data_IF_601938836499
#
_entry.id   IF_601938836499
#
_cell.length_a   1.000
_cell.length_b   1.000
_cell.length_c   1.000
_cell.angle_alpha   90.00
_cell.angle_beta   90.00
_cell.angle_gamma   90.00
#
_symmetry.space_group_name_H-M   'P 1'
#
loop_
_entity.id
_entity.type
_entity.pdbx_description
1 polymer ?
#
# COMPACT_ATOMS: atom_id res chain seq x y z
N UNK A 1 -17.94 15.08 -6.83
CA UNK A 1 -17.23 14.73 -5.31
C UNK A 1 -16.49 13.66 -5.39
N UNK A 2 -15.39 13.63 -5.05
CA UNK A 2 -14.04 12.53 -5.17
C UNK A 2 -14.49 12.01 -3.84
N UNK A 3 -15.28 10.51 -3.81
CA UNK A 3 -15.53 10.03 -2.60
C UNK A 3 -14.03 9.57 -2.00
N UNK A 4 -13.77 10.16 -0.87
CA UNK A 4 -12.28 9.83 0.09
C UNK A 4 -11.90 8.65 -0.08
N UNK A 5 -12.53 7.08 0.31
CA UNK A 5 -12.05 5.86 -0.28
C UNK A 5 -11.68 5.81 -1.57
N UNK A 6 -11.69 6.12 -2.34
CA UNK A 6 -11.21 5.93 -3.86
C UNK A 6 -9.66 7.00 -3.93
N UNK A 7 -9.54 7.88 -3.08
CA UNK A 7 -7.81 8.47 -3.15
C UNK A 7 -7.03 7.84 -2.46
N UNK A 8 -7.15 6.91 -1.96
CA UNK A 8 -6.38 6.53 -1.03
C UNK A 8 -5.60 5.01 -1.24
N UNK A 9 -6.14 4.54 -2.86
CA UNK A 9 -6.00 3.27 -3.95
C UNK A 9 -5.27 3.52 -4.85
N UNK A 10 -5.01 4.92 -4.94
CA UNK A 10 -4.51 5.41 -6.53
C UNK A 10 -2.77 5.54 -5.93
N UNK A 11 -1.93 4.86 -6.48
CA UNK A 11 -0.59 4.73 -6.40
C UNK A 11 -0.26 6.11 -5.80
N UNK A 12 -0.34 7.12 -6.32
CA UNK A 12 0.07 9.01 -6.58
C UNK A 12 -0.56 9.40 -5.25
N UNK A 13 -1.69 9.20 -4.51
CA UNK A 13 -2.65 9.66 -3.90
C UNK A 13 -2.65 8.66 -2.05
N UNK A 14 -2.40 7.60 -2.35
CA UNK A 14 -1.87 6.59 -0.84
C UNK A 14 -1.63 7.43 -0.08
N UNK A 15 -0.74 8.55 0.28
CA UNK A 15 0.03 9.21 0.98
C UNK A 15 -0.88 10.05 1.71
N UNK A 16 -2.00 11.01 0.53
CA UNK A 16 -2.37 11.82 1.01
C UNK A 16 -3.87 11.54 1.71
N UNK A 17 -4.41 12.38 2.74
CA UNK A 17 -5.67 12.57 3.12
C UNK A 17 -6.36 13.83 2.92
N UNK A 18 -8.13 13.55 2.42
CA UNK A 18 -8.38 14.63 2.02
C UNK A 18 -9.13 15.70 3.82
N UNK A 19 -7.94 16.66 3.81
CA UNK A 19 -8.60 17.08 5.03
C UNK A 19 -9.83 18.28 4.80
N UNK A 20 -9.92 18.70 4.09
CA UNK A 20 -11.35 19.81 3.51
C UNK A 20 -11.75 18.93 2.04
N UNK A 21 -13.04 19.43 1.92
CA UNK A 21 -13.30 19.68 0.13
C UNK A 21 -12.41 19.52 -0.87
N UNK A 22 -11.77 20.74 -0.57
CA UNK A 22 -10.38 21.65 -1.46
C UNK A 22 -9.13 21.51 -0.78
N UNK A 23 -8.59 20.57 -0.21
CA UNK A 23 -7.44 20.35 0.38
C UNK A 23 -7.20 19.41 0.98
N UNK A 24 -6.28 18.64 0.18
CA UNK A 24 -5.59 17.64 0.08
C UNK A 24 -4.50 18.00 0.57
N UNK A 25 -3.46 16.88 1.82
CA UNK A 25 -2.77 17.24 2.72
C UNK A 25 -1.96 15.55 2.48
N UNK A 26 -0.64 15.94 2.68
CA UNK A 26 0.15 14.82 2.48
C UNK A 26 0.17 14.30 3.79
N UNK A 27 -0.07 13.17 4.65
CA UNK A 27 0.19 12.25 5.91
C UNK A 27 1.52 12.24 6.17
N UNK A 28 2.84 12.24 5.34
CA UNK A 28 3.85 11.46 5.68
C UNK A 28 5.05 13.43 5.78
N UNK A 29 6.32 13.52 6.29
CA UNK A 29 6.91 14.32 5.64
C UNK A 29 7.56 13.99 4.14
N UNK A 30 7.92 15.40 3.85
CA UNK A 30 8.57 14.92 2.28
C UNK A 30 9.83 15.14 2.97
N UNK A 31 11.25 14.53 2.02
CA UNK A 31 12.27 14.70 2.26
C UNK A 31 13.09 15.80 2.04
N UNK A 32 12.78 16.87 1.65
CA UNK A 32 13.11 18.17 0.97
C UNK A 32 11.64 18.87 0.16
N UNK A 33 12.15 20.24 0.41
CA UNK A 33 11.35 20.78 -0.57
C UNK A 33 11.30 20.64 -1.72
N UNK A 34 11.66 20.36 -2.49
CA UNK A 34 12.01 19.91 -3.64
C UNK A 34 11.36 18.61 -3.86
N UNK A 35 11.26 17.58 -2.74
CA UNK A 35 10.35 16.55 -2.64
C UNK A 35 8.97 16.68 -2.40
N UNK A 36 8.84 17.59 -1.81
CA UNK A 36 7.18 17.80 -1.57
C UNK A 36 6.75 18.20 -2.29
N UNK A 37 7.15 19.64 -3.42
CA UNK A 37 6.88 20.19 -4.55
C UNK A 37 6.58 19.10 -5.33
N UNK A 38 7.34 17.92 -5.67
CA UNK A 38 7.18 16.68 -6.93
C UNK A 38 6.33 15.68 -6.61
N UNK A 39 5.89 15.86 -5.26
CA UNK A 39 4.31 14.78 -4.34
C UNK A 39 3.75 15.49 -4.66
N UNK A 40 3.40 16.81 -4.76
CA UNK A 40 2.63 17.73 -4.74
C UNK A 40 1.74 17.87 -6.36
N UNK A 41 2.90 17.83 -6.95
CA UNK A 41 2.52 18.01 -8.39
C UNK A 41 1.96 16.48 -9.19
N UNK A 42 2.40 15.40 -8.76
CA UNK A 42 1.98 14.04 -8.71
C UNK A 42 1.09 14.12 -9.14
N UNK A 43 0.47 14.08 -7.50
CA UNK A 43 -1.12 14.36 -6.97
C UNK A 43 -1.84 15.19 -7.33
N UNK A 44 -1.11 16.43 -8.36
CA UNK A 44 -2.75 17.54 -9.39
C UNK A 44 -2.45 16.78 -10.16
N UNK A 45 -1.16 15.83 -10.77
CA UNK A 45 -1.76 15.42 -12.32
C UNK A 45 -2.55 13.98 -12.46
N UNK A 46 -2.43 13.18 -11.08
CA UNK A 46 -3.17 11.98 -11.11
C UNK A 46 -4.77 12.66 -10.89
N UNK A 47 -5.08 13.96 -10.21
CA UNK A 47 -6.57 14.43 -9.76
C UNK A 47 -7.09 15.00 -11.03
N UNK A 48 -5.66 15.62 -11.95
CA UNK A 48 -6.45 15.96 -13.52
C UNK A 48 -6.92 14.85 -14.05
N UNK A 49 -5.54 13.41 -14.68
CA UNK A 49 -6.29 12.62 -15.13
C UNK A 49 -7.27 12.02 -14.36
N UNK A 50 -7.57 11.95 -13.32
CA UNK A 50 -9.21 11.27 -12.92
C UNK A 50 -9.87 12.02 -13.28
N UNK A 51 -9.91 13.51 -12.96
CA UNK A 51 -10.98 14.53 -13.16
C UNK A 51 -11.68 14.22 -14.60
N UNK A 52 -10.94 14.39 -15.81
CA UNK A 52 -11.04 14.38 -17.17
C UNK A 52 -11.03 13.17 -17.95
N UNK A 53 -10.62 11.78 -17.60
CA UNK A 53 -10.80 10.47 -17.85
C UNK A 53 -12.03 10.07 -17.49
N UNK A 54 -12.37 10.20 -16.01
CA UNK A 54 -13.48 9.46 -15.04
C UNK A 54 -12.92 8.39 -14.61
N UNK A 55 -11.59 7.95 -14.40
CA UNK A 55 -11.02 6.88 -13.94
C UNK A 55 -10.80 6.76 -12.53
N UNK A 56 -10.99 5.25 -11.89
CA UNK A 56 -10.71 5.65 -10.12
C UNK A 56 -9.95 4.19 -10.01
N UNK A 57 -9.06 4.37 -8.99
CA UNK A 57 -8.68 2.78 -9.06
C UNK A 57 -9.31 1.73 -8.95
N UNK A 58 -8.81 0.50 -9.23
CA UNK A 58 -9.96 -0.66 -9.29
C UNK A 58 -10.10 -1.16 -7.77
N UNK A 59 -11.06 -2.02 -7.66
CA UNK A 59 -11.17 -2.82 -6.31
C UNK A 59 -10.55 -4.31 -6.75
N UNK A 60 -10.77 -4.93 -6.06
CA UNK A 60 -9.87 -6.00 -5.68
C UNK A 60 -10.36 -7.24 -6.80
N UNK A 61 -11.53 -7.48 -6.77
CA UNK A 61 -12.32 -8.26 -7.77
C UNK A 61 -12.60 -7.89 -8.65
N UNK A 62 -11.86 -6.36 -9.66
CA UNK A 62 -11.78 -5.96 -10.79
C UNK A 62 -10.52 -6.10 -11.32
N UNK A 63 -9.84 -6.06 -10.17
CA UNK A 63 -8.19 -6.63 -11.10
C UNK A 63 -7.74 -7.91 -11.05
N UNK A 64 -8.96 -9.42 -10.66
CA UNK A 64 -8.64 -10.56 -10.66
C UNK A 64 -9.20 -11.18 -11.93
N UNK A 65 -8.31 -11.28 -12.45
CA UNK A 65 -8.75 -12.28 -14.11
C UNK A 65 -8.81 -11.15 -14.99
N UNK A 66 -8.36 -9.88 -15.02
CA UNK A 66 -8.47 -8.98 -15.80
C UNK A 66 -6.73 -8.12 -16.29
N UNK A 67 -6.12 -8.96 -15.57
CA UNK A 67 -4.47 -7.81 -15.20
C UNK A 67 -4.13 -8.27 -16.84
N UNK A 68 -4.15 -7.39 -17.55
CA UNK A 68 -3.10 -7.24 -18.93
C UNK A 68 -1.86 -7.49 -18.68
N UNK A 69 -1.41 -8.62 -19.18
CA UNK A 69 -0.18 -9.18 -19.43
C UNK A 69 0.59 -8.13 -20.42
N UNK A 70 1.11 -6.86 -19.74
CA UNK A 70 1.97 -6.37 -20.29
C UNK A 70 3.14 -6.74 -20.61
N UNK A 71 4.13 -6.26 -21.87
CA UNK A 71 5.43 -6.48 -21.78
C UNK A 71 6.14 -6.48 -20.93
N UNK A 72 7.25 -7.03 -20.92
CA UNK A 72 8.42 -7.06 -19.99
C UNK A 72 9.41 -5.46 -20.00
N UNK A 73 9.05 -5.14 -21.28
CA UNK A 73 9.56 -3.51 -21.30
C UNK A 73 8.51 -2.32 -20.84
N UNK A 74 7.05 -2.72 -20.20
CA UNK A 74 6.38 -1.62 -19.67
C UNK A 74 6.85 -1.19 -17.95
N UNK A 75 6.80 -0.02 -17.71
CA UNK A 75 7.26 0.67 -16.58
C UNK A 75 6.67 1.81 -16.24
N UNK A 76 7.20 1.77 -14.82
CA UNK A 76 5.78 3.18 -13.81
C UNK A 76 4.56 2.64 -14.04
N UNK A 77 3.93 1.31 -14.02
CA UNK A 77 2.46 1.05 -14.18
C UNK A 77 1.59 1.44 -13.01
N UNK A 78 0.63 2.25 -13.29
CA UNK A 78 -0.66 2.19 -12.52
C UNK A 78 -1.93 1.60 -13.20
N UNK A 79 -2.60 0.86 -12.34
CA UNK A 79 -3.76 0.31 -12.67
C UNK A 79 -5.63 1.26 -12.02
N UNK A 80 -6.08 1.04 -13.55
CA UNK A 80 -6.89 2.39 -13.19
C UNK A 80 -8.52 1.48 -13.51
N UNK A 81 -9.65 1.90 -13.32
CA UNK A 81 -11.09 1.31 -13.50
C UNK A 81 -12.28 2.55 -14.36
N UNK A 82 -12.42 1.88 -15.49
CA UNK A 82 -13.45 2.94 -16.03
C UNK A 82 -14.65 2.32 -15.83
N UNK A 83 -15.84 2.92 -15.18
CA UNK A 83 -17.04 2.50 -14.38
C UNK A 83 -18.36 2.41 -15.59
N UNK A 84 -17.99 3.19 -17.06
CA UNK A 84 -18.47 3.39 -17.97
C UNK A 84 -18.77 2.07 -18.53
N UNK A 85 -17.36 1.58 -19.08
CA UNK A 85 -17.04 0.57 -20.12
C UNK A 85 -16.91 -0.54 -19.36
N UNK A 86 -16.42 -0.55 -17.95
CA UNK A 86 -16.50 -1.55 -16.87
C UNK A 86 -15.00 -2.40 -17.22
N UNK A 87 -14.46 -1.59 -17.60
CA UNK A 87 -13.02 -2.23 -18.05
C UNK A 87 -11.96 -1.43 -17.33
N UNK A 88 -10.90 -2.63 -17.55
CA UNK A 88 -9.40 -2.23 -16.49
C UNK A 88 -9.06 -1.16 -17.33
N UNK A 89 -8.10 0.01 -17.27
CA UNK A 89 -7.03 0.56 -18.11
C UNK A 89 -5.65 0.68 -17.13
N UNK A 90 -4.62 0.25 -17.76
CA UNK A 90 -3.30 0.40 -17.39
C UNK A 90 -2.64 1.95 -17.72
N UNK A 91 -2.14 2.61 -17.19
CA UNK A 91 -1.12 4.07 -17.99
C UNK A 91 0.11 3.39 -17.28
N UNK A 92 0.95 2.96 -18.71
CA UNK A 92 1.97 2.80 -18.33
C UNK A 92 2.90 4.26 -18.57
N UNK A 93 4.13 4.51 -17.89
CA UNK A 93 4.94 5.20 -18.27
C UNK A 93 6.36 5.24 -18.81
N UNK A 94 6.96 4.49 -19.35
CA UNK A 94 8.09 4.04 -19.77
C UNK A 94 9.01 5.18 -20.35
N UNK A 95 10.54 5.22 -20.17
CA UNK A 95 11.39 5.79 -20.44
C UNK A 95 11.47 5.63 -22.07
N UNK A 96 10.67 5.04 -22.57
CA UNK A 96 11.49 4.87 -24.03
C UNK A 96 9.67 4.49 -25.17
N UNK A 97 9.81 5.57 -26.29
CA UNK A 97 8.91 5.28 -27.49
C UNK A 97 8.34 3.95 -27.51
N UNK A 98 6.71 4.31 -28.02
CA UNK A 98 6.09 3.08 -27.75
C UNK A 98 6.40 3.22 -30.06
N UNK A 99 6.82 1.47 -29.89
CA UNK A 99 6.98 1.11 -31.45
C UNK A 99 5.54 0.07 -31.90
N UNK A 100 5.55 -0.27 -32.93
CA UNK A 100 4.78 -0.62 -34.04
C UNK A 100 4.61 -2.04 -33.62
N UNK A 101 5.46 -2.81 -33.28
CA UNK A 101 5.53 -3.84 -32.63
C UNK A 101 5.04 -4.10 -31.23
N UNK A 102 4.94 -2.94 -30.62
CA UNK A 102 4.65 -3.41 -29.62
C UNK A 102 3.05 -3.44 -29.82
N UNK A 103 2.68 -2.39 -30.26
CA UNK A 103 0.98 -2.24 -30.94
C UNK A 103 0.56 -3.43 -31.43
N UNK A 104 1.40 -4.14 -31.90
CA UNK A 104 0.64 -5.24 -32.86
C UNK A 104 0.95 -6.88 -32.44
N UNK A 105 1.84 -6.97 -31.05
CA UNK A 105 1.80 -7.69 -30.35
C UNK A 105 0.67 -7.70 -28.97
N UNK A 106 -0.04 -6.29 -28.71
CA UNK A 106 -0.85 -6.26 -27.83
C UNK A 106 -2.08 -6.65 -28.41
N UNK A 107 -2.31 -6.69 -29.60
CA UNK A 107 -3.22 -6.98 -30.10
C UNK A 107 -3.20 -8.66 -30.50
N UNK A 108 -2.07 -9.40 -31.36
CA UNK A 108 -2.18 -10.61 -30.70
C UNK A 108 -2.74 -11.13 -29.55
N UNK A 109 -1.89 -10.20 -28.10
CA UNK A 109 -1.99 -10.61 -27.05
C UNK A 109 -3.68 -10.12 -26.12
N UNK A 110 -4.58 -9.70 -27.17
CA UNK A 110 -6.22 -9.71 -26.52
C UNK A 110 -6.08 -8.19 -26.23
N UNK A 111 -5.61 -7.27 -26.01
CA UNK A 111 -5.65 -5.93 -25.86
C UNK A 111 -5.38 -4.94 -26.93
N UNK A 112 -5.21 -3.85 -26.51
CA UNK A 112 -5.11 -2.38 -27.28
C UNK A 112 -4.32 -1.40 -27.00
N UNK A 113 -3.19 -0.65 -27.51
CA UNK A 113 -2.46 0.14 -26.72
C UNK A 113 -2.52 1.26 -27.27
N UNK A 114 -2.20 2.69 -27.31
CA UNK A 114 -1.98 3.77 -27.92
C UNK A 114 -0.92 4.63 -27.15
N UNK A 115 0.02 5.27 -27.45
CA UNK A 115 0.86 6.38 -26.66
C UNK A 115 -0.04 7.95 -26.85
N UNK A 116 -0.18 8.50 -25.63
CA UNK A 116 -1.25 9.44 -25.24
C UNK A 116 0.24 10.98 -25.22
N UNK A 117 -0.40 12.17 -25.95
CA UNK A 117 0.27 13.05 -25.84
C UNK A 117 0.06 14.13 -24.57
N UNK A 118 0.20 13.46 -23.50
CA UNK A 118 0.31 14.30 -22.16
C UNK A 118 1.57 13.74 -21.55
N UNK A 119 2.48 14.55 -20.70
CA UNK A 119 3.01 14.44 -20.05
C UNK A 119 3.62 13.49 -18.72
N UNK A 120 2.25 12.46 -18.44
CA UNK A 120 2.30 11.53 -17.45
C UNK A 120 1.62 12.22 -15.97
N UNK A 121 1.75 10.77 -14.86
CA UNK A 121 1.72 11.19 -13.74
C UNK A 121 3.11 11.22 -13.11
N UNK A 122 3.84 9.82 -13.29
CA UNK A 122 5.09 9.88 -12.86
C UNK A 122 5.90 10.86 -14.12
N UNK A 123 5.70 10.95 -15.45
CA UNK A 123 6.36 11.98 -15.86
C UNK A 123 8.26 11.27 -16.38
N UNK A 124 8.23 10.20 -17.04
CA UNK A 124 9.08 9.70 -17.21
C UNK A 124 10.42 10.03 -18.41
N UNK A 125 9.84 11.99 -18.61
CA UNK A 125 10.52 12.11 -20.21
C UNK A 125 9.85 11.95 -21.59
N UNK A 126 9.12 10.69 -21.74
CA UNK A 126 8.50 10.12 -22.76
C UNK A 126 6.86 9.80 -22.90
N UNK A 127 6.46 9.71 -24.21
CA UNK A 127 5.34 9.40 -24.25
C UNK A 127 4.59 8.24 -23.78
N UNK A 128 3.42 8.85 -22.43
CA UNK A 128 2.66 7.41 -21.63
C UNK A 128 2.05 6.95 -22.40
N UNK A 129 1.41 6.12 -22.42
CA UNK A 129 0.13 4.81 -23.07
C UNK A 129 -0.62 4.42 -22.04
N UNK A 130 -1.59 4.30 -22.83
CA UNK A 130 -2.66 3.18 -22.33
C UNK A 130 -2.71 2.35 -22.71
N UNK A 131 -3.10 1.28 -21.66
CA UNK A 131 -3.47 -0.13 -22.11
C UNK A 131 -5.29 -0.76 -22.12
N UNK A 132 -5.64 -1.10 -22.57
CA UNK A 132 -7.13 -1.57 -22.39
C UNK A 132 -7.47 -3.04 -23.37
N UNK A 133 -8.47 -3.31 -23.02
CA UNK A 133 -9.39 -4.58 -23.82
C UNK A 133 -10.17 -4.00 -24.93
N UNK A 134 -10.38 -2.77 -24.55
CA UNK A 134 -12.00 -1.47 -25.30
C UNK A 134 -10.62 -0.49 -25.99
N UNK A 135 -10.59 -0.55 -27.37
CA UNK A 135 -9.76 -0.04 -28.21
C UNK A 135 -10.76 1.48 -28.37
N UNK A 136 -11.68 1.45 -28.04
CA UNK A 136 -12.72 2.99 -28.37
C UNK A 136 -12.33 4.01 -26.80
N UNK A 137 -12.21 2.94 -25.66
CA UNK A 137 -12.36 3.69 -24.27
C UNK A 137 -10.41 4.26 -24.52
N UNK A 138 -9.49 3.37 -24.79
CA UNK A 138 -8.68 3.93 -24.91
C UNK A 138 -8.08 5.28 -25.76
N UNK A 139 -8.90 5.29 -27.31
CA UNK A 139 -8.66 6.12 -28.07
C UNK A 139 -9.26 7.03 -27.71
N UNK A 140 -10.95 7.25 -26.92
CA UNK A 140 -11.29 8.59 -26.40
C UNK A 140 -10.44 9.19 -25.46
N UNK A 141 -10.47 8.35 -24.23
CA UNK A 141 -8.84 8.88 -22.99
C UNK A 141 -8.17 9.64 -23.49
N UNK A 142 -7.62 8.78 -24.76
CA UNK A 142 -6.15 9.72 -25.56
C UNK A 142 -6.39 11.06 -25.86
N UNK A 143 -7.80 11.42 -26.45
CA UNK A 143 -8.05 12.48 -27.12
C UNK A 143 -8.41 13.42 -25.57
N UNK A 144 -8.85 13.48 -24.59
CA UNK A 144 -9.02 14.17 -23.75
C UNK A 144 -8.06 14.46 -22.85
N UNK A 145 -6.96 13.09 -22.83
CA UNK A 145 -5.37 13.41 -22.87
C UNK A 145 -4.45 14.69 -22.98
N UNK A 146 -5.21 14.39 -24.62
CA UNK A 146 -4.38 15.85 -25.39
C UNK A 146 -4.74 16.77 -24.46
N UNK A 147 -6.25 17.26 -24.41
CA UNK A 147 -6.98 18.18 -24.28
C UNK A 147 -6.36 18.59 -23.01
N UNK A 148 -6.32 18.02 -21.83
CA UNK A 148 -6.06 18.23 -20.76
C UNK A 148 -4.50 18.52 -20.73
N UNK A 149 -3.25 18.15 -21.45
CA UNK A 149 -2.16 18.83 -21.90
C UNK A 149 -1.86 19.90 -22.17
N UNK A 150 -2.97 20.50 -23.37
CA UNK A 150 -2.88 21.93 -23.88
C UNK A 150 -3.41 22.82 -22.81
N UNK A 151 -4.19 22.46 -21.85
CA UNK A 151 -4.62 23.05 -21.05
C UNK A 151 -3.31 23.39 -19.77
N UNK A 152 -2.83 21.96 -19.07
CA UNK A 152 -1.66 22.40 -18.48
C UNK A 152 0.00 23.44 -18.68
N UNK A 153 -0.35 23.19 -20.25
CA UNK A 153 0.79 24.02 -20.84
C UNK A 153 0.66 25.64 -20.76
N UNK A 154 -0.73 26.05 -20.37
CA UNK A 154 -1.00 27.49 -20.43
C UNK A 154 -1.12 27.68 -19.08
N UNK A 155 -1.18 26.76 -17.87
CA UNK A 155 -1.36 27.06 -16.68
C UNK A 155 0.30 26.79 -16.29
N UNK A 156 1.09 28.27 -15.01
CA UNK A 156 1.75 28.34 -14.49
C UNK A 156 1.70 27.83 -13.44
N UNK A 157 2.52 26.74 -12.89
CA UNK A 157 2.22 26.17 -11.21
C UNK A 157 3.30 27.09 -10.10
N UNK A 158 2.10 27.77 -9.68
CA UNK A 158 2.88 28.41 -8.55
C UNK A 158 3.03 27.18 -7.14
N UNK A 159 3.63 27.51 -5.97
CA UNK A 159 3.79 27.49 -4.53
C UNK A 159 4.72 28.69 -3.65
N UNK A 160 3.90 28.16 -2.71
CA UNK A 160 4.14 29.36 -1.59
C UNK A 160 4.79 28.15 -0.15
N UNK A 161 5.89 28.44 0.40
CA UNK A 161 6.64 27.56 1.72
C UNK A 161 6.15 28.63 2.67
N UNK A 162 6.41 27.63 3.64
CA UNK A 162 6.25 28.57 5.24
C UNK A 162 7.20 27.21 6.13
N UNK A 163 6.98 27.75 7.30
CA UNK A 163 7.64 27.26 8.33
C UNK A 163 6.60 25.71 8.79
N UNK A 164 7.91 24.62 9.34
CA UNK A 164 7.65 23.70 9.32
C UNK A 164 5.86 22.81 10.28
N UNK A 165 6.31 24.42 10.81
CA UNK A 165 4.95 24.34 12.05
C UNK A 165 3.68 24.88 11.97
N UNK A 166 3.82 25.52 10.44
CA UNK A 166 2.67 26.66 10.17
C UNK A 166 1.41 25.15 9.51
N UNK A 167 0.38 25.69 9.43
CA UNK A 167 -0.96 25.15 9.18
C UNK A 167 -2.11 25.93 8.15
N UNK A 168 -1.94 25.64 6.80
CA UNK A 168 -2.34 25.95 6.07
C UNK A 168 -3.92 25.69 6.31
N UNK A 169 -4.76 26.42 6.39
CA UNK A 169 -6.41 26.82 6.45
C UNK A 169 -6.78 26.65 5.33
N UNK A 170 -7.68 25.90 4.35
CA UNK A 170 -8.39 26.45 2.97
C UNK A 170 -9.60 26.71 3.52
N UNK A 171 -9.91 27.59 2.59
CA UNK A 171 -11.42 28.45 2.49
C UNK A 171 -12.71 27.59 2.89
N UNK A 172 -12.81 26.01 2.52
CA UNK A 172 -13.43 25.38 2.83
C UNK A 172 -13.32 24.61 4.71
N UNK A 173 -12.14 24.78 4.96
CA UNK A 173 -11.84 24.67 6.28
C UNK A 173 -12.22 25.74 6.95
N UNK A 174 -12.00 26.85 6.59
CA UNK A 174 -13.23 28.19 7.39
C UNK A 174 -14.25 28.66 7.33
N UNK A 175 -15.02 27.93 6.14
CA UNK A 175 -16.13 27.80 5.92
C UNK A 175 -17.12 27.10 6.58
N UNK A 176 -16.13 25.96 7.08
CA UNK A 176 -16.98 24.78 7.97
C UNK A 176 -16.73 25.17 9.64
N UNK A 177 -16.10 26.46 9.88
CA UNK A 177 -16.32 26.82 11.12
C UNK A 177 -15.46 25.66 12.42
N UNK A 178 -14.99 24.28 11.88
CA UNK A 178 -14.82 23.14 12.37
C UNK A 178 -12.63 23.42 12.40
N UNK A 179 -12.38 23.23 13.48
CA UNK A 179 -10.69 23.32 13.82
C UNK A 179 -10.61 22.55 13.46
N UNK A 180 -9.18 22.58 12.48
CA UNK A 180 -8.44 21.69 11.81
C UNK A 180 -7.98 20.52 12.69
N UNK A 181 -7.61 19.34 12.37
CA UNK A 181 -7.11 18.15 13.22
C UNK A 181 -5.72 18.28 13.20
N UNK A 182 -5.16 18.20 13.95
CA UNK A 182 -4.10 18.15 14.26
C UNK A 182 -3.13 17.12 13.99
N UNK A 183 -2.14 17.37 13.09
CA UNK A 183 -1.02 16.51 12.80
C UNK A 183 -0.75 15.34 13.87
N UNK A 184 -0.83 14.14 13.33
CA UNK A 184 -0.67 12.96 14.17
C UNK A 184 0.87 13.20 14.25
N UNK A 185 1.73 13.50 15.73
CA UNK A 185 3.29 12.91 16.12
C UNK A 185 3.22 11.71 16.49
N UNK A 186 4.31 11.60 16.27
CA UNK A 186 4.94 10.17 16.81
C UNK A 186 5.11 10.75 18.22
N UNK A 187 4.78 9.54 19.53
CA UNK A 187 4.84 9.64 20.64
C UNK A 187 5.85 10.11 21.29
N UNK A 188 6.84 10.55 22.17
CA UNK A 188 8.12 10.47 22.78
C UNK A 188 9.12 9.33 22.70
N UNK A 189 9.98 8.89 22.82
CA UNK A 189 10.86 8.12 23.09
C UNK A 189 10.91 7.91 23.96
N UNK A 190 10.66 6.59 24.77
CA UNK A 190 10.80 6.07 26.08
C UNK A 190 9.22 6.12 26.38
N UNK A 191 8.29 6.76 25.81
CA UNK A 191 6.60 6.57 26.35
C UNK A 191 6.46 5.20 26.63
N UNK A 192 6.02 4.66 27.86
CA UNK A 192 4.97 3.64 27.97
C UNK A 192 3.69 3.99 28.19
N UNK A 193 2.71 3.25 27.60
CA UNK A 193 1.53 3.46 27.97
C UNK A 193 0.39 2.09 28.16
N UNK A 194 -0.04 1.74 29.22
CA UNK A 194 -0.64 0.68 29.84
C UNK A 194 0.11 -1.05 29.52
N UNK A 195 1.45 -0.77 29.43
CA UNK A 195 2.29 -2.22 29.34
C UNK A 195 2.47 -2.22 27.62
N UNK A 196 2.88 -1.02 27.08
CA UNK A 196 3.08 -0.64 25.83
C UNK A 196 4.16 -0.03 25.28
N UNK A 197 4.81 0.02 24.42
CA UNK A 197 5.81 0.90 23.75
C UNK A 197 5.49 1.19 22.08
N UNK A 198 6.13 2.74 22.10
CA UNK A 198 6.01 2.71 20.08
C UNK A 198 6.92 2.08 19.29
N UNK A 199 6.28 1.60 18.71
CA UNK A 199 6.78 0.53 17.47
C UNK A 199 6.49 1.69 16.04
N UNK A 200 7.79 1.07 15.18
CA UNK A 200 7.63 1.74 13.61
C UNK A 200 7.94 2.56 13.60
N UNK A 201 7.81 3.53 12.15
CA UNK A 201 8.91 4.17 11.82
C UNK A 201 8.69 5.74 12.72
N UNK A 202 8.41 5.92 13.28
CA UNK A 202 8.35 7.30 14.31
C UNK A 202 7.84 8.48 13.19
N UNK A 203 7.14 8.57 12.45
CA UNK A 203 7.32 9.29 11.10
C UNK A 203 5.64 9.89 11.62
N UNK A 204 6.11 11.44 11.52
CA UNK A 204 5.13 12.90 11.81
C UNK A 204 3.43 12.45 10.79
N UNK A 205 2.53 12.42 10.86
CA UNK A 205 1.31 12.11 10.16
C UNK A 205 0.85 10.88 10.16
N UNK A 206 1.79 9.68 10.62
CA UNK A 206 1.24 8.42 10.29
C UNK A 206 0.56 8.04 12.18
N UNK A 207 0.46 7.34 12.39
CA UNK A 207 -0.24 6.46 13.56
C UNK A 207 0.98 5.59 14.03
N UNK A 208 1.21 5.69 14.94
CA UNK A 208 2.12 4.71 15.57
C UNK A 208 1.67 3.41 16.12
N UNK A 209 2.55 2.46 15.83
CA UNK A 209 2.20 1.13 15.78
C UNK A 209 2.61 0.58 17.31
N UNK A 210 1.98 0.13 18.07
CA UNK A 210 2.88 0.19 19.77
C UNK A 210 2.76 -1.75 19.64
N UNK A 211 4.11 -1.45 20.58
CA UNK A 211 4.29 -3.25 20.85
C UNK A 211 4.26 -3.37 22.44
N UNK A 212 3.84 -4.35 23.00
CA UNK A 212 4.29 -4.86 24.51
C UNK A 212 5.99 -3.79 24.77
N UNK A 213 5.59 -3.94 25.98
CA UNK A 213 6.91 -3.18 26.42
C UNK A 213 7.92 -3.75 27.50
N UNK A 214 7.87 -4.74 27.68
CA UNK A 214 8.71 -5.99 27.93
C UNK A 214 8.63 -6.89 26.69
N UNK A 215 9.98 -7.59 26.20
CA UNK A 215 9.96 -7.91 24.73
C UNK A 215 9.63 -9.56 25.16
N UNK A 216 9.26 -10.26 24.17
CA UNK A 216 9.57 -12.01 24.00
C UNK A 216 11.25 -12.09 23.79
N UNK A 217 11.33 -13.37 24.24
CA UNK A 217 12.85 -14.00 24.70
C UNK A 217 13.01 -14.35 23.18
N UNK A 218 14.57 -14.07 22.98
CA UNK A 218 14.75 -14.40 21.66
C UNK A 218 14.41 -15.81 21.26
N UNK A 219 14.56 -17.07 21.70
CA UNK A 219 14.96 -18.17 21.22
C UNK A 219 12.89 -18.29 21.31
N UNK A 220 11.72 -17.50 21.84
CA UNK A 220 10.19 -18.19 21.57
C UNK A 220 10.45 -17.19 20.00
N UNK A 221 11.09 -16.03 19.92
CA UNK A 221 11.31 -15.44 18.23
C UNK A 221 11.67 -16.21 17.23
N UNK A 222 12.84 -16.80 17.76
CA UNK A 222 13.45 -17.94 16.86
C UNK A 222 12.62 -19.45 16.58
N UNK A 223 11.72 -19.43 17.20
CA UNK A 223 11.12 -20.69 17.34
C UNK A 223 9.34 -19.55 16.32
N UNK A 224 8.82 -18.89 16.66
CA UNK A 224 7.93 -18.47 16.14
C UNK A 224 8.44 -17.46 14.41
N UNK A 225 9.42 -17.17 13.88
CA UNK A 225 9.60 -16.38 12.73
C UNK A 225 9.74 -17.60 11.90
N UNK A 226 10.16 -18.85 12.12
CA UNK A 226 10.51 -19.99 11.39
C UNK A 226 9.13 -20.58 10.17
N UNK A 227 7.75 -20.69 11.43
CA UNK A 227 6.29 -20.61 11.37
C UNK A 227 5.69 -20.07 10.78
N UNK A 228 5.69 -18.94 10.84
CA UNK A 228 4.91 -17.50 10.08
C UNK A 228 5.68 -17.49 8.43
N UNK A 229 7.09 -17.64 8.95
CA UNK A 229 7.25 -17.35 7.19
C UNK A 229 7.17 -18.56 5.85
N UNK A 230 6.71 -19.63 6.69
CA UNK A 230 6.34 -21.12 6.14
C UNK A 230 4.46 -20.85 5.80
N UNK A 231 4.00 -20.22 6.77
CA UNK A 231 2.36 -20.61 6.16
C UNK A 231 2.01 -20.39 5.42
N UNK A 232 2.27 -19.18 4.66
CA UNK A 232 1.74 -18.51 2.90
C UNK A 232 2.10 -19.97 2.02
N UNK A 233 3.28 -20.68 2.23
CA UNK A 233 3.33 -22.03 1.21
C UNK A 233 2.28 -23.14 1.38
N UNK A 234 1.42 -22.83 2.49
CA UNK A 234 0.07 -23.76 3.03
C UNK A 234 -0.87 -23.70 1.69
N UNK A 235 -0.90 -22.47 1.19
CA UNK A 235 -2.11 -22.47 -0.25
C UNK A 235 -3.79 -21.85 0.36
N UNK A 236 -3.73 -22.14 1.65
CA UNK A 236 -4.77 -21.63 2.59
C UNK A 236 -5.07 -20.39 2.86
N UNK A 237 -4.02 -19.67 2.77
CA UNK A 237 -4.24 -18.02 2.94
C UNK A 237 -4.05 -17.33 1.75
N UNK A 238 -4.74 -16.14 1.42
CA UNK A 238 -4.78 -15.42 0.85
C UNK A 238 -3.69 -14.40 0.67
N UNK A 239 -3.12 -13.83 -0.33
CA UNK A 239 -2.36 -12.54 0.23
C UNK A 239 -2.83 -11.37 1.01
N UNK A 240 -4.39 -11.79 1.09
CA UNK A 240 -5.34 -10.35 1.99
C UNK A 240 -5.16 -11.04 3.63
N UNK A 241 -4.96 -12.04 3.88
CA UNK A 241 -4.98 -12.95 5.17
C UNK A 241 -5.12 -11.76 5.95
N UNK A 242 -5.29 -12.47 7.59
CA UNK A 242 -4.94 -11.55 8.76
C UNK A 242 -3.71 -12.04 9.11
N UNK A 243 -3.37 -13.57 8.26
CA UNK A 243 -2.30 -13.81 8.63
C UNK A 243 -1.29 -12.85 8.90
N UNK A 244 -1.02 -12.00 7.70
CA UNK A 244 0.12 -11.26 6.71
C UNK A 244 0.44 -10.40 7.68
N UNK A 245 -0.81 -9.80 8.49
CA UNK A 245 -0.72 -8.72 9.30
C UNK A 245 -0.20 -8.96 11.01
N UNK A 246 -0.41 -10.53 11.24
CA UNK A 246 0.35 -11.03 12.14
C UNK A 246 1.97 -11.07 12.25
N UNK A 247 2.20 -11.71 10.75
CA UNK A 247 3.38 -11.90 10.29
C UNK A 247 4.40 -10.60 10.70
N UNK A 248 3.97 -9.68 9.91
CA UNK A 248 4.20 -8.20 9.75
C UNK A 248 4.41 -7.54 11.22
N UNK A 249 3.64 -7.98 12.08
CA UNK A 249 3.23 -7.26 13.63
C UNK A 249 4.83 -7.76 14.24
N UNK A 250 4.87 -8.96 14.39
CA UNK A 250 6.10 -9.85 14.52
C UNK A 250 7.66 -9.69 14.00
N UNK A 251 7.28 -9.67 13.18
CA UNK A 251 8.48 -9.40 12.33
C UNK A 251 9.22 -8.03 13.23
N UNK A 252 8.25 -6.99 12.82
CA UNK A 252 8.41 -5.42 13.57
C UNK A 252 8.74 -5.24 15.01
N UNK A 253 7.78 -5.88 15.67
CA UNK A 253 8.50 -6.49 17.08
C UNK A 253 9.65 -6.59 17.58
N UNK A 254 10.35 -8.17 16.41
CA UNK A 254 10.95 -8.24 16.62
C UNK A 254 12.71 -7.21 16.16
N UNK A 255 12.60 -6.36 15.19
CA UNK A 255 13.20 -6.00 14.88
C UNK A 255 13.33 -4.77 15.78
N UNK A 256 12.27 -4.09 16.77
CA UNK A 256 12.47 -3.08 17.85
C UNK A 256 12.77 -3.21 18.92
N UNK A 257 12.79 -4.91 19.56
CA UNK A 257 13.36 -5.63 20.37
C UNK A 257 14.76 -5.97 20.43
N UNK A 258 15.26 -6.05 19.19
CA UNK A 258 16.59 -6.82 18.96
C UNK A 258 17.58 -6.30 18.02
N UNK A 259 18.26 -4.91 18.83
CA UNK A 259 19.45 -4.40 17.63
C UNK A 259 20.62 -5.85 17.49
N UNK A 260 21.19 -5.72 16.20
CA UNK A 260 22.00 -6.73 15.65
C UNK A 260 23.03 -6.67 16.07
N UNK A 261 23.44 -6.24 17.84
CA UNK A 261 24.45 -6.31 18.65
C UNK A 261 24.18 -7.13 19.53
N UNK A 262 23.22 -7.58 19.67
CA UNK A 262 22.35 -8.40 21.05
C UNK A 262 22.39 -9.26 20.15
N UNK A 263 21.91 -9.96 18.99
CA UNK A 263 21.99 -10.97 18.44
C UNK A 263 23.40 -11.80 18.04
N UNK A 264 23.69 -13.47 18.98
CA UNK A 264 24.82 -14.08 19.10
C UNK A 264 25.58 -14.06 17.36
N UNK A 265 24.81 -14.83 16.98
CA UNK A 265 25.42 -14.22 15.09
C UNK A 265 24.28 -13.32 14.20
N UNK A 266 24.92 -12.78 13.14
CA UNK A 266 24.15 -12.70 11.96
C UNK A 266 23.28 -13.38 11.30
N UNK A 267 23.61 -14.23 11.53
CA UNK A 267 22.48 -15.32 10.71
C UNK A 267 21.21 -15.93 11.26
N UNK A 268 21.24 -15.27 13.14
CA UNK A 268 20.55 -15.81 13.40
C UNK A 268 18.81 -14.49 13.08
N UNK A 269 19.25 -13.65 12.50
CA UNK A 269 18.42 -12.49 12.45
C UNK A 269 17.83 -13.33 10.72
N UNK A 270 18.61 -13.89 9.86
CA UNK A 270 18.67 -14.56 8.89
C UNK A 270 17.65 -15.42 8.62
N UNK A 271 17.85 -16.71 9.93
CA UNK A 271 16.89 -17.39 9.85
C UNK A 271 15.33 -17.45 10.31
N UNK A 272 15.03 -16.38 11.46
CA UNK A 272 14.12 -15.49 11.63
C UNK A 272 13.25 -15.44 10.56
N UNK A 273 14.04 -14.71 9.26
CA UNK A 273 12.89 -14.26 8.13
C UNK A 273 13.17 -14.52 7.17
N UNK A 274 14.26 -16.09 6.47
CA UNK A 274 14.22 -16.76 5.64
C UNK A 274 15.05 -18.10 6.16
N UNK A 275 13.85 -18.78 6.94
CA UNK A 275 14.01 -20.23 7.31
C UNK A 275 14.17 -20.98 6.09
N UNK A 276 14.30 -22.56 6.35
CA UNK A 276 14.18 -23.52 5.38
C UNK A 276 12.88 -23.42 4.94
N UNK A 277 12.64 -23.65 4.21
CA UNK A 277 11.24 -23.59 3.77
C UNK A 277 10.51 -25.32 4.55
N UNK A 278 9.45 -25.72 5.04
CA UNK A 278 9.22 -26.50 6.05
C UNK A 278 7.68 -27.07 5.20
N UNK A 279 7.50 -27.70 4.93
CA UNK A 279 6.44 -28.05 3.96
C UNK A 279 4.74 -28.33 5.67
N UNK A 280 3.89 -27.11 5.31
CA UNK A 280 2.81 -27.10 6.32
C UNK A 280 1.80 -27.44 5.03
N UNK A 281 1.58 -28.53 5.49
CA UNK A 281 0.63 -29.68 4.50
C UNK A 281 -0.68 -29.51 5.18
N UNK A 282 -1.52 -28.64 4.20
CA UNK A 282 -2.98 -28.68 4.77
C UNK A 282 -3.82 -28.32 6.06
N UNK A 283 -5.14 -28.15 6.18
CA UNK A 283 -5.77 -27.55 7.75
C UNK A 283 -4.69 -27.60 8.95
N UNK A 284 -4.68 -28.92 9.36
CA UNK A 284 -4.16 -29.73 10.55
C UNK A 284 -2.94 -29.27 10.74
N UNK A 285 -1.74 -29.10 10.11
CA UNK A 285 -0.70 -28.64 10.20
C UNK A 285 -0.28 -26.83 10.18
N UNK A 286 -1.04 -26.54 9.96
CA UNK A 286 -1.95 -24.84 9.61
C UNK A 286 -2.58 -24.35 11.47
N UNK A 287 -2.86 -24.93 11.92
CA UNK A 287 -4.04 -25.14 12.99
C UNK A 287 -2.91 -25.46 14.02
N UNK A 288 -1.69 -26.32 14.06
CA UNK A 288 -1.06 -26.67 15.10
C UNK A 288 0.14 -25.54 15.45
N UNK A 289 0.70 -24.76 14.12
CA UNK A 289 1.66 -23.67 14.03
C UNK A 289 1.06 -22.61 14.39
N UNK A 290 -0.29 -22.35 14.05
CA UNK A 290 -0.98 -21.29 14.95
C UNK A 290 -0.79 -21.50 16.17
N UNK A 291 -0.93 -22.79 16.83
CA UNK A 291 -1.49 -23.00 18.09
C UNK A 291 -0.12 -22.49 19.08
N UNK A 292 0.77 -23.41 18.64
CA UNK A 292 2.59 -22.84 18.92
C UNK A 292 2.78 -20.99 18.86
N UNK A 293 2.25 -20.70 17.83
CA UNK A 293 2.65 -19.17 17.92
C UNK A 293 1.37 -18.24 18.75
N UNK A 294 0.55 -18.98 18.85
CA UNK A 294 -0.26 -18.40 20.49
C UNK A 294 0.23 -18.71 21.24
N UNK A 295 0.57 -19.56 21.57
CA UNK A 295 1.18 -19.85 22.72
C UNK A 295 2.32 -19.01 23.58
N UNK A 296 3.31 -19.11 22.11
CA UNK A 296 4.36 -18.10 22.36
C UNK A 296 4.47 -16.81 22.43
N UNK A 297 3.14 -16.26 21.97
CA UNK A 297 2.96 -14.49 22.04
C UNK A 297 2.23 -14.46 23.19
N UNK A 298 1.37 -15.70 23.73
CA UNK A 298 0.70 -15.68 24.95
C UNK A 298 1.46 -15.80 26.39
N UNK A 299 3.36 -16.62 26.54
CA UNK A 299 3.81 -16.78 27.30
C UNK A 299 4.76 -15.36 27.02
N UNK A 300 5.11 -14.77 26.03
CA UNK A 300 6.53 -14.07 25.63
C UNK A 300 6.06 -12.58 26.48
N UNK A 301 5.13 -12.03 26.02
CA UNK A 301 4.35 -11.15 25.80
C UNK A 301 3.89 -10.64 27.37
N UNK A 302 4.20 -9.84 28.25
CA UNK A 302 2.93 -9.26 29.11
C UNK A 302 2.09 -8.83 28.76
N UNK A 303 0.44 -8.83 29.77
CA UNK A 303 -1.05 -8.52 29.13
C UNK A 303 -1.04 -6.81 29.02
N UNK A 304 -1.52 -6.71 27.57
CA UNK A 304 -1.55 -5.33 27.35
C UNK A 304 -2.13 -5.22 25.70
N UNK A 305 -2.61 -4.34 25.11
CA UNK A 305 -3.23 -4.21 24.31
C UNK A 305 -3.03 -4.68 23.13
N UNK A 306 -1.89 -4.14 22.73
CA UNK A 306 -1.41 -4.82 21.21
C UNK A 306 -0.91 -6.82 21.54
N UNK A 307 -1.24 -7.25 22.64
CA UNK A 307 -0.59 -8.74 22.76
C UNK A 307 -2.40 -8.72 22.61
N UNK A 308 -3.26 -8.52 23.53
CA UNK A 308 -4.62 -8.84 22.65
C UNK A 308 -5.05 -8.46 21.52
N UNK A 309 -4.62 -7.53 20.76
CA UNK A 309 -5.18 -7.61 19.43
C UNK A 309 -4.18 -8.49 18.50
N UNK A 310 -3.17 -8.90 19.20
CA UNK A 310 -2.57 -9.97 18.20
C UNK A 310 -3.51 -11.27 18.29
N UNK A 311 -3.76 -11.56 19.48
CA UNK A 311 -4.07 -13.01 19.75
C UNK A 311 -5.37 -12.93 19.03
N UNK A 312 -6.30 -11.98 19.53
CA UNK A 312 -7.85 -12.01 18.51
C UNK A 312 -7.15 -11.79 17.14
N UNK A 313 -6.06 -11.80 16.52
CA UNK A 313 -5.72 -11.83 14.63
C UNK A 313 -5.73 -13.48 14.44
N UNK A 314 -4.81 -13.77 15.58
CA UNK A 314 -4.40 -15.71 15.33
C UNK A 314 -5.68 -15.95 15.65
N UNK A 315 -6.89 -15.71 16.45
CA UNK A 315 -8.02 -16.30 16.87
C UNK A 315 -8.75 -16.40 15.21
N UNK A 316 -8.96 -15.19 14.51
CA UNK A 316 -9.48 -15.15 13.22
C UNK A 316 -8.84 -15.79 12.12
N UNK A 317 -7.26 -15.95 12.35
CA UNK A 317 -6.70 -17.16 11.17
C UNK A 317 -7.26 -18.78 11.15
N UNK A 318 -6.99 -19.07 12.92
CA UNK A 318 -7.42 -20.14 13.25
C UNK A 318 -8.72 -20.78 12.51
N UNK A 319 -10.31 -19.65 13.23
CA UNK A 319 -11.54 -19.75 12.40
C UNK A 319 -11.53 -19.81 11.04
N UNK A 320 -10.71 -18.82 10.34
CA UNK A 320 -10.75 -19.13 8.86
C UNK A 320 -10.06 -20.28 8.46
N UNK A 321 -8.83 -21.05 8.98
CA UNK A 321 -8.40 -22.43 8.90
C UNK A 321 -9.59 -23.17 8.74
N UNK A 322 -10.09 -23.44 10.05
CA UNK A 322 -11.33 -24.76 10.09
C UNK A 322 -12.19 -23.81 9.74
N UNK A 323 -12.82 -23.20 8.76
CA UNK A 323 -14.15 -22.95 7.84
C UNK A 323 -13.12 -23.48 6.63
N UNK A 324 -12.13 -23.18 6.29
CA UNK A 324 -11.47 -23.45 4.90
C UNK A 324 -11.23 -25.15 5.10
N UNK A 325 -10.84 -25.40 5.56
CA UNK A 325 -10.98 -27.35 6.00
C UNK A 325 -12.74 -27.85 5.46
N UNK A 326 -13.47 -27.69 6.36
CA UNK A 326 -14.54 -28.00 6.56
C UNK A 326 -15.45 -27.78 4.79
N UNK A 327 -15.20 -27.20 4.08
CA UNK A 327 -15.76 -26.78 2.45
C UNK A 327 -14.97 -27.56 1.98
N UNK A 328 -13.47 -28.54 2.37
CA UNK A 328 -13.20 -28.83 1.43
C UNK A 328 -13.33 -30.71 1.90
N UNK A 329 -13.43 -31.02 3.53
CA UNK A 329 -14.35 -32.17 3.51
C UNK A 329 -15.97 -31.83 4.08
N UNK A 330 -16.64 -31.94 3.04
CA UNK A 330 -18.33 -31.90 3.52
C UNK A 330 -18.51 -32.90 4.39
#
# INVERSE_FOLDING_TARGET
>A
MLPGRSLERTAYLSGFRLEAPDHLELRGDAYSEHDGLRKAQRAALALNFMAVTGFRAPFVNETYGTSLNLSKKADHKSTWYDDESKCIVILDEPYRHLFREEIDWAKEHGFHTVGIRWRGVYSAGETPRLHSVSAALITRSAKKLHALEARLQAEEWTYDSHAYNSQFISPARALSGKRRRARIMPPPQGVERDGAVPCGPGEPGFRSRWRPARRMDLDKHLQVGPILENFPFSMIFSPTSPLIDVRITLNKWFEEEYEDAELPDKQMRQDYYSPAPTPIRGAADVLAGLGVVRQMVSDGYQDCKPKKDLLDRLDRCEEWVRRFAARRNP
#
